data_IF_924173325119
#
_entry.id   IF_924173325119
#
_cell.length_a   1.000
_cell.length_b   1.000
_cell.length_c   1.000
_cell.angle_alpha   90.00
_cell.angle_beta   90.00
_cell.angle_gamma   90.00
#
_symmetry.space_group_name_H-M   'P 1'
#
loop_
_entity.id
_entity.type
_entity.pdbx_description
1 polymer ?
#
# COMPACT_ATOMS: atom_id res chain seq x y z
N UNK A 1 22.39 -18.73 49.68
CA UNK A 1 22.59 -18.44 47.93
C UNK A 1 21.22 -17.90 48.09
N UNK A 2 21.55 -16.58 47.44
CA UNK A 2 20.45 -15.78 47.32
C UNK A 2 20.87 -14.92 45.42
N UNK A 3 20.32 -15.92 44.31
CA UNK A 3 20.91 -15.44 42.77
C UNK A 3 19.99 -13.79 43.23
N UNK A 4 20.86 -12.91 43.39
CA UNK A 4 20.56 -11.45 42.76
C UNK A 4 20.32 -11.42 41.03
N UNK A 5 18.77 -11.50 41.11
CA UNK A 5 18.37 -11.14 39.70
C UNK A 5 18.89 -9.99 38.76
N UNK A 6 19.43 -9.73 38.65
CA UNK A 6 19.80 -8.10 38.03
C UNK A 6 18.44 -7.92 36.64
N UNK A 7 17.70 -7.50 37.25
CA UNK A 7 17.03 -6.52 36.16
C UNK A 7 17.50 -5.82 35.07
N UNK A 8 18.24 -6.00 33.99
CA UNK A 8 18.77 -5.28 33.29
C UNK A 8 17.39 -3.94 32.87
N UNK A 9 17.95 -2.77 32.63
CA UNK A 9 17.07 -1.50 32.62
C UNK A 9 16.32 -1.77 30.97
N UNK A 10 14.75 -1.83 30.58
CA UNK A 10 14.62 -2.07 29.12
C UNK A 10 15.33 -0.97 28.27
N UNK A 11 15.82 -1.61 27.23
CA UNK A 11 16.38 -0.63 26.22
C UNK A 11 15.51 0.56 25.73
N UNK A 12 15.71 1.92 25.82
CA UNK A 12 14.46 2.58 25.26
C UNK A 12 14.60 2.08 23.95
N UNK A 13 13.31 1.92 23.71
CA UNK A 13 12.73 1.24 22.40
C UNK A 13 12.70 2.24 21.22
N UNK A 14 14.20 2.61 20.36
CA UNK A 14 13.92 3.99 19.47
C UNK A 14 13.09 3.52 18.56
N UNK A 15 12.08 4.55 18.81
CA UNK A 15 11.01 5.00 16.89
C UNK A 15 12.14 4.69 15.51
N UNK A 16 12.39 3.83 15.69
CA UNK A 16 12.91 3.35 14.55
C UNK A 16 12.11 3.23 13.05
N UNK A 17 12.06 4.65 12.60
CA UNK A 17 12.36 5.19 10.85
C UNK A 17 12.87 4.43 10.12
N UNK A 18 13.80 4.35 10.86
CA UNK A 18 15.48 3.66 10.39
C UNK A 18 15.16 1.98 10.03
N UNK A 19 14.68 1.65 11.20
CA UNK A 19 14.50 0.02 10.90
C UNK A 19 13.79 -0.60 10.17
N UNK A 20 12.53 0.24 9.68
CA UNK A 20 11.60 0.12 8.78
C UNK A 20 12.38 0.14 6.70
N UNK A 21 13.02 1.27 7.31
CA UNK A 21 14.01 1.96 5.81
C UNK A 21 14.87 1.57 5.58
N UNK A 22 15.67 0.40 6.81
CA UNK A 22 16.53 -1.10 6.43
C UNK A 22 15.65 -2.12 6.08
N UNK A 23 14.64 -1.95 6.44
CA UNK A 23 14.02 -3.87 5.93
C UNK A 23 13.48 -3.28 4.69
N UNK A 24 13.01 -2.30 4.03
CA UNK A 24 12.52 -2.15 3.00
C UNK A 24 14.03 -1.81 1.86
N UNK A 25 15.23 -1.48 2.53
CA UNK A 25 16.62 -2.09 1.56
C UNK A 25 16.59 -3.33 1.83
N UNK A 26 16.84 -4.56 2.70
CA UNK A 26 17.05 -5.51 2.43
C UNK A 26 16.00 -6.69 2.17
N UNK A 27 14.81 -5.95 1.53
CA UNK A 27 14.28 -7.43 1.36
C UNK A 27 13.48 -6.41 -0.03
N UNK A 28 12.66 -5.43 -0.33
CA UNK A 28 13.10 -4.96 -1.85
C UNK A 28 13.90 -4.76 -2.91
N UNK A 29 14.97 -4.31 -2.13
CA UNK A 29 15.78 -3.85 -2.69
C UNK A 29 17.64 -4.96 -2.33
N UNK A 30 16.72 -5.97 -2.21
CA UNK A 30 18.02 -6.90 -1.75
C UNK A 30 18.92 -7.43 -3.00
N UNK A 31 18.57 -7.56 -3.64
CA UNK A 31 19.07 -7.72 -5.76
C UNK A 31 18.83 -6.63 -6.77
N UNK A 32 19.45 -6.88 -7.98
CA UNK A 32 19.39 -5.82 -8.93
C UNK A 32 17.84 -6.41 -9.23
N UNK A 33 17.31 -7.70 -9.75
CA UNK A 33 15.91 -8.32 -9.69
C UNK A 33 14.91 -8.00 -9.53
N UNK A 34 15.27 -7.45 -7.73
CA UNK A 34 13.86 -6.77 -6.86
C UNK A 34 13.84 -5.64 -7.14
N UNK A 35 14.95 -4.39 -7.17
CA UNK A 35 14.26 -3.60 -7.37
C UNK A 35 13.85 -3.07 -9.31
N UNK A 36 14.06 -3.88 -9.80
CA UNK A 36 13.62 -3.60 -11.27
C UNK A 36 12.25 -3.91 -11.13
N UNK A 37 11.98 -5.28 -10.82
CA UNK A 37 10.70 -5.72 -10.55
C UNK A 37 9.92 -4.57 -9.45
N UNK A 38 10.07 -3.52 -8.61
CA UNK A 38 9.61 -2.80 -7.77
C UNK A 38 9.60 -1.60 -8.42
N UNK A 39 10.35 -1.39 -9.43
CA UNK A 39 9.92 0.05 -10.39
C UNK A 39 9.14 -0.51 -11.23
N UNK A 40 9.22 -1.60 -11.82
CA UNK A 40 8.26 -2.35 -12.95
C UNK A 40 6.53 -2.16 -12.11
N UNK A 41 6.48 -2.65 -10.93
CA UNK A 41 5.40 -2.48 -10.33
C UNK A 41 4.88 -1.04 -10.02
N UNK A 42 5.66 -0.19 -9.41
CA UNK A 42 5.02 1.63 -9.57
C UNK A 42 4.95 1.85 -11.19
N UNK A 43 5.75 1.92 -11.91
CA UNK A 43 5.05 2.28 -13.03
C UNK A 43 4.02 1.62 -13.54
N UNK A 44 3.49 0.43 -13.37
CA UNK A 44 2.72 -0.36 -13.81
C UNK A 44 1.48 0.20 -12.95
N UNK A 45 1.46 0.45 -11.89
CA UNK A 45 0.17 1.30 -11.12
C UNK A 45 0.36 2.61 -11.38
N UNK A 46 1.33 3.50 -11.76
CA UNK A 46 1.42 4.87 -12.56
C UNK A 46 -0.10 4.97 -13.70
N UNK A 47 0.63 3.91 -14.36
CA UNK A 47 -0.59 3.45 -15.88
C UNK A 47 -1.82 3.27 -15.12
N UNK A 48 -2.26 2.40 -14.26
CA UNK A 48 -3.06 1.90 -14.20
C UNK A 48 -4.07 2.56 -13.50
N UNK A 49 -3.36 3.55 -12.45
CA UNK A 49 -4.34 3.98 -11.32
C UNK A 49 -5.02 5.26 -12.12
N UNK A 50 -4.27 6.27 -12.61
CA UNK A 50 -5.30 7.31 -14.09
C UNK A 50 -6.51 6.62 -14.54
N UNK A 51 -6.75 5.60 -15.14
CA UNK A 51 -7.60 4.88 -15.78
C UNK A 51 -8.69 4.51 -14.81
N UNK A 52 -8.59 3.87 -13.81
CA UNK A 52 -9.05 3.69 -12.81
C UNK A 52 -9.87 3.99 -11.76
N UNK A 53 -9.03 5.45 -11.48
CA UNK A 53 -9.79 6.41 -11.19
C UNK A 53 -11.02 7.20 -12.01
N UNK A 54 -10.55 7.52 -13.55
CA UNK A 54 -11.25 8.31 -14.13
C UNK A 54 -13.05 6.85 -14.12
N UNK A 55 -12.41 5.78 -14.81
CA UNK A 55 -13.68 4.69 -14.45
C UNK A 55 -14.79 4.97 -13.41
N UNK A 56 -13.63 4.35 -12.21
CA UNK A 56 -14.60 4.94 -10.45
C UNK A 56 -15.06 6.17 -10.47
N UNK A 57 -14.70 7.43 -10.74
CA UNK A 57 -15.27 8.43 -10.17
C UNK A 57 -15.60 9.57 -11.67
N UNK A 58 -14.83 9.79 -12.35
CA UNK A 58 -15.43 10.54 -13.60
C UNK A 58 -16.41 9.49 -14.67
N UNK A 59 -16.17 8.63 -14.84
CA UNK A 59 -17.44 7.92 -15.66
C UNK A 59 -18.56 7.34 -14.92
N UNK A 60 -18.19 7.62 -13.39
CA UNK A 60 -19.04 6.79 -12.90
C UNK A 60 -20.69 6.99 -12.55
N UNK A 61 -21.97 5.90 -12.76
CA UNK A 61 -22.90 6.59 -12.19
C UNK A 61 -23.41 6.61 -10.90
N UNK A 62 -23.45 8.29 -10.34
CA UNK A 62 -23.49 8.45 -9.19
C UNK A 62 -25.09 8.24 -8.89
N UNK A 63 -25.80 8.92 -9.78
CA UNK A 63 -27.28 9.13 -9.50
C UNK A 63 -28.13 8.13 -10.42
N UNK A 64 -29.06 8.02 -9.62
CA UNK A 64 -29.45 6.15 -10.13
C UNK A 64 -30.93 6.12 -9.00
N UNK A 65 -32.37 5.93 -9.55
CA UNK A 65 -32.67 4.81 -8.80
C UNK A 65 -33.11 3.29 -8.31
N UNK A 66 -32.50 3.08 -9.64
CA UNK A 66 -32.44 1.59 -9.73
C UNK A 66 -31.14 1.41 -10.58
N UNK A 67 -30.54 0.00 -10.22
CA UNK A 67 -29.04 -0.58 -10.94
C UNK A 67 -29.67 -0.69 -12.77
N UNK A 68 -30.52 -0.59 -12.96
CA UNK A 68 -30.74 -0.64 -14.16
C UNK A 68 -30.25 0.99 -14.87
N UNK A 69 -30.10 2.06 -14.12
CA UNK A 69 -30.06 2.95 -14.48
C UNK A 69 -27.94 3.46 -14.82
N UNK A 70 -27.54 2.17 -14.69
CA UNK A 70 -26.19 2.08 -14.43
C UNK A 70 -25.60 1.94 -16.11
N UNK A 71 -24.51 3.20 -16.26
CA UNK A 71 -24.39 3.05 -18.17
C UNK A 71 -22.99 1.81 -17.71
N UNK A 72 -22.95 1.39 -18.71
CA UNK A 72 -21.85 0.17 -19.07
C UNK A 72 -20.45 0.90 -19.33
N UNK A 73 -20.00 2.41 -18.91
CA UNK A 73 -19.31 3.16 -19.45
C UNK A 73 -18.22 3.79 -18.24
N UNK A 74 -18.90 3.07 -17.52
CA UNK A 74 -18.11 3.30 -15.82
C UNK A 74 -18.78 2.61 -14.22
N UNK A 75 -18.22 2.76 -13.21
CA UNK A 75 -17.97 2.36 -11.82
C UNK A 75 -19.91 2.84 -11.89
N UNK A 76 -20.40 1.27 -11.25
CA UNK A 76 -22.10 1.57 -11.03
C UNK A 76 -22.09 1.76 -9.49
N UNK A 77 -22.29 3.59 -9.39
CA UNK A 77 -22.59 3.50 -7.08
C UNK A 77 -24.25 3.62 -6.99
N UNK A 78 -24.88 3.62 -7.35
CA UNK A 78 -26.05 3.79 -7.63
C UNK A 78 -26.90 2.79 -6.50
N UNK A 79 -27.65 2.98 -6.33
CA UNK A 79 -28.22 1.82 -5.23
C UNK A 79 -29.56 0.83 -5.56
#
# INVERSE_FOLDING_TARGET
>A
MTKVLLSHPPRPASHNSSRAMVWVRKNLFSSWSNSLLTIGCIWLMWELIPPLLNWAFLQANWVGSTRADCTKAGACWVF
#
